data_IF_729575779746
#
_entry.id   IF_729575779746
#
_cell.length_a   1.000
_cell.length_b   1.000
_cell.length_c   1.000
_cell.angle_alpha   90.00
_cell.angle_beta   90.00
_cell.angle_gamma   90.00
#
_symmetry.space_group_name_H-M   'P 1'
#
loop_
_entity.id
_entity.type
_entity.pdbx_description
1 polymer ?
#
# COMPACT_ATOMS: atom_id res chain seq x y z
N UNK A 1 23.06 4.38 38.61
CA UNK A 1 22.61 3.62 37.39
C UNK A 1 21.53 3.08 37.48
N UNK A 2 20.69 3.32 36.31
CA UNK A 2 20.32 2.68 35.11
C UNK A 2 19.75 4.13 34.51
N UNK A 3 20.62 5.00 33.35
CA UNK A 3 19.95 5.44 32.75
C UNK A 3 20.18 4.38 30.87
N UNK A 4 20.34 2.96 31.02
CA UNK A 4 20.41 1.80 29.83
C UNK A 4 19.10 1.68 29.50
N UNK A 5 18.06 1.48 30.14
CA UNK A 5 16.89 0.80 29.82
C UNK A 5 16.15 1.97 28.53
N UNK A 6 16.09 3.33 28.74
CA UNK A 6 15.18 4.15 28.25
C UNK A 6 15.85 4.25 26.64
N UNK A 7 18.08 4.22 26.71
CA UNK A 7 18.07 4.04 25.04
C UNK A 7 17.38 3.49 24.10
N UNK A 8 17.47 2.25 25.05
CA UNK A 8 16.41 0.72 23.81
C UNK A 8 15.27 0.90 23.75
N UNK A 9 14.86 1.60 24.78
CA UNK A 9 13.59 1.81 24.40
C UNK A 9 13.21 3.22 22.75
N UNK A 10 14.23 4.20 23.13
CA UNK A 10 13.74 4.86 21.76
C UNK A 10 14.45 4.56 20.67
N UNK A 11 15.34 3.80 20.85
CA UNK A 11 16.02 3.06 19.20
C UNK A 11 15.06 1.91 18.78
N UNK A 12 14.10 1.06 19.44
CA UNK A 12 13.33 0.47 19.04
C UNK A 12 12.05 1.22 18.81
N UNK A 13 11.78 2.48 19.44
CA UNK A 13 10.59 3.37 18.92
C UNK A 13 11.18 4.11 17.69
N UNK A 14 12.45 4.56 17.43
CA UNK A 14 12.85 5.09 15.89
C UNK A 14 12.63 3.68 15.08
N UNK A 15 13.16 2.92 15.32
CA UNK A 15 13.44 1.52 13.98
C UNK A 15 11.71 1.01 14.02
N UNK A 16 10.99 1.24 14.68
CA UNK A 16 9.63 0.98 14.42
C UNK A 16 9.01 2.18 13.62
N UNK A 17 8.91 3.65 13.86
CA UNK A 17 8.71 4.60 13.19
C UNK A 17 9.67 4.67 11.46
N UNK A 18 10.65 3.86 11.68
CA UNK A 18 11.46 3.87 10.13
C UNK A 18 10.77 2.89 9.52
N UNK A 19 10.65 1.60 10.14
CA UNK A 19 10.34 0.58 8.97
C UNK A 19 8.95 0.88 8.54
N UNK A 20 7.76 1.54 9.61
CA UNK A 20 6.35 2.24 9.31
C UNK A 20 6.66 3.23 8.14
N UNK A 21 7.70 4.10 8.15
CA UNK A 21 7.81 4.78 7.04
C UNK A 21 7.84 4.22 5.42
N UNK A 22 9.09 2.94 5.30
CA UNK A 22 9.69 2.17 4.64
C UNK A 22 8.42 1.29 3.92
N UNK A 23 7.41 0.82 4.72
CA UNK A 23 6.51 0.49 4.02
C UNK A 23 5.53 0.92 3.67
N UNK A 24 4.94 1.85 4.31
CA UNK A 24 4.07 3.17 3.20
C UNK A 24 5.18 3.13 1.92
N UNK A 25 6.31 3.68 2.18
CA UNK A 25 7.03 4.29 0.84
C UNK A 25 6.89 2.84 -0.34
N UNK A 26 7.46 2.03 0.24
CA UNK A 26 6.96 0.58 -0.59
C UNK A 26 5.46 0.35 -1.09
N UNK A 27 4.50 0.82 -0.17
CA UNK A 27 2.82 0.57 -1.14
C UNK A 27 2.65 1.83 -2.20
N UNK A 28 3.29 2.85 -1.92
CA UNK A 28 3.33 3.77 -2.78
C UNK A 28 3.58 3.97 -3.96
N UNK A 29 4.93 3.22 -4.14
CA UNK A 29 5.48 2.53 -5.02
C UNK A 29 4.86 1.92 -5.62
N UNK A 30 4.28 1.00 -4.93
CA UNK A 30 3.25 -0.12 -5.86
C UNK A 30 2.40 0.33 -6.87
N UNK A 31 1.56 0.84 -5.77
CA UNK A 31 0.61 1.74 -6.40
C UNK A 31 0.58 2.65 -7.63
N UNK A 32 1.58 3.22 -7.63
CA UNK A 32 2.50 4.11 -8.48
C UNK A 32 2.95 3.22 -10.13
N UNK A 33 3.74 2.14 -9.55
CA UNK A 33 3.24 1.40 -10.97
C UNK A 33 2.79 0.57 -11.08
N UNK A 34 1.58 0.17 -10.49
CA UNK A 34 -0.21 -0.12 -10.67
C UNK A 34 -0.70 0.45 -11.80
N UNK A 35 -1.06 1.83 -11.05
CA UNK A 35 -1.67 2.82 -12.36
C UNK A 35 -0.80 3.38 -13.38
N UNK A 36 0.77 3.53 -13.30
CA UNK A 36 1.30 3.71 -14.83
C UNK A 36 1.49 2.10 -15.53
N UNK A 37 0.70 1.07 -15.40
CA UNK A 37 0.54 -0.39 -15.98
C UNK A 37 -1.08 -0.47 -16.18
N UNK A 38 -1.66 -0.01 -16.14
CA UNK A 38 -3.11 -0.30 -16.05
C UNK A 38 -3.84 -0.17 -17.20
N UNK A 39 -3.03 0.75 -18.11
CA UNK A 39 -3.22 0.28 -19.67
C UNK A 39 -3.37 -0.97 -20.19
N UNK A 40 -1.61 -1.38 -19.72
CA UNK A 40 -1.47 -2.51 -20.18
C UNK A 40 -1.98 -3.89 -19.59
N UNK A 41 -2.76 -3.75 -18.77
CA UNK A 41 -3.93 -4.84 -18.11
C UNK A 41 -5.30 -4.95 -18.41
N UNK A 42 -5.53 -3.75 -19.21
CA UNK A 42 -6.96 -3.16 -19.90
C UNK A 42 -8.31 -4.72 -20.41
N UNK A 43 -6.87 -5.57 -21.00
CA UNK A 43 -7.93 -6.86 -21.33
C UNK A 43 -7.56 -7.99 -20.42
N UNK A 44 -7.07 -8.34 -19.16
CA UNK A 44 -7.48 -9.20 -18.14
C UNK A 44 -8.61 -9.08 -17.60
N UNK A 45 -9.47 -10.12 -17.76
CA UNK A 45 -10.65 -10.66 -17.17
C UNK A 45 -11.17 -10.08 -15.63
N UNK A 46 -10.15 -9.96 -15.09
CA UNK A 46 -10.17 -9.94 -13.39
C UNK A 46 -9.74 -8.07 -13.13
N UNK A 47 -10.35 -7.50 -13.59
CA UNK A 47 -10.58 -6.31 -12.84
C UNK A 47 -10.99 -6.35 -11.46
N UNK A 48 -11.65 -6.89 -10.95
CA UNK A 48 -12.19 -7.16 -9.47
C UNK A 48 -10.40 -7.12 -8.79
N UNK A 49 -10.11 -8.20 -9.27
CA UNK A 49 -8.58 -8.96 -8.30
C UNK A 49 -7.94 -7.58 -8.07
N UNK A 50 -7.77 -6.79 -9.49
CA UNK A 50 -6.77 -5.58 -9.55
C UNK A 50 -7.35 -4.81 -8.65
N UNK A 51 -8.59 -4.21 -8.76
CA UNK A 51 -9.28 -2.99 -7.93
C UNK A 51 -8.94 -3.64 -6.28
N UNK A 52 -9.16 -4.93 -6.23
CA UNK A 52 -9.22 -5.28 -4.12
C UNK A 52 -7.55 -4.99 -3.81
N UNK A 53 -7.04 -5.47 -4.56
CA UNK A 53 -5.16 -5.05 -4.16
C UNK A 53 -4.87 -3.64 -3.97
N UNK A 54 -5.81 -2.97 -4.83
CA UNK A 54 -5.45 -1.08 -5.22
C UNK A 54 -5.84 -1.05 -3.54
N UNK A 55 -6.61 -1.64 -3.28
CA UNK A 55 -7.46 -1.14 -2.22
C UNK A 55 -7.18 -1.39 -0.76
N UNK A 56 -6.89 -2.71 -1.10
CA UNK A 56 -5.79 -3.61 -0.09
C UNK A 56 -4.15 -2.38 0.74
N UNK A 57 -3.51 -2.19 -0.24
CA UNK A 57 -2.33 -1.16 0.33
C UNK A 57 -2.96 0.58 0.66
N UNK A 58 -4.12 0.85 -0.14
CA UNK A 58 -4.79 1.80 0.50
C UNK A 58 -4.92 1.83 1.51
N UNK A 59 -5.74 0.76 2.52
CA UNK A 59 -6.37 0.41 3.71
C UNK A 59 -4.86 0.58 4.14
N UNK A 60 -3.85 -0.64 4.14
CA UNK A 60 -2.21 -0.64 4.39
C UNK A 60 -1.84 0.67 5.17
N UNK A 61 -1.63 1.76 3.92
CA UNK A 61 -1.37 2.98 4.20
C UNK A 61 -1.79 3.92 5.24
N UNK A 62 -2.86 3.74 5.59
CA UNK A 62 -4.42 4.24 6.51
C UNK A 62 -3.84 4.16 7.83
N UNK A 63 -3.60 2.39 7.88
CA UNK A 63 -3.24 2.07 9.13
C UNK A 63 -1.81 2.25 9.51
N UNK A 64 -1.24 2.40 8.80
CA UNK A 64 0.27 2.56 8.89
C UNK A 64 0.44 4.15 9.23
N UNK A 65 -0.22 5.17 8.64
CA UNK A 65 -0.42 6.89 9.19
C UNK A 65 -1.02 6.21 10.89
N UNK A 66 -2.06 5.84 11.03
CA UNK A 66 -2.39 5.88 12.48
C UNK A 66 -1.82 4.88 13.53
N UNK A 67 -1.17 4.08 13.05
CA UNK A 67 -0.05 3.61 13.71
C UNK A 67 0.93 4.25 13.94
N UNK A 68 1.60 5.32 13.35
CA UNK A 68 2.77 6.39 13.96
C UNK A 68 1.97 7.41 14.47
N UNK A 69 0.75 7.80 14.19
CA UNK A 69 0.25 8.85 15.05
C UNK A 69 0.04 8.07 16.49
N UNK A 70 0.10 6.75 16.66
CA UNK A 70 -0.17 5.82 17.84
C UNK A 70 1.04 5.84 18.51
N UNK A 71 2.12 5.56 17.71
CA UNK A 71 3.27 5.37 18.16
C UNK A 71 3.74 6.87 19.05
N UNK A 72 3.86 7.84 17.99
CA UNK A 72 4.26 9.13 18.72
C UNK A 72 3.92 10.22 19.88
N UNK A 73 2.33 9.61 19.91
CA UNK A 73 1.67 9.44 21.06
C UNK A 73 1.92 8.99 22.41
N UNK A 74 2.35 8.18 22.22
CA UNK A 74 2.71 6.98 23.65
C UNK A 74 4.43 7.04 24.05
N UNK A 75 5.04 7.97 22.94
CA UNK A 75 6.25 8.50 23.24
C UNK A 75 6.23 9.18 24.10
N UNK A 76 5.62 10.64 23.96
CA UNK A 76 5.07 11.86 24.62
C UNK A 76 4.89 11.23 25.91
N UNK A 77 4.05 10.80 26.66
CA UNK A 77 3.68 10.15 27.76
C UNK A 77 4.53 9.73 28.36
N UNK A 78 5.48 8.76 27.78
CA UNK A 78 6.86 8.19 28.34
C UNK A 78 8.29 9.08 28.84
N UNK A 79 8.07 10.25 28.21
CA UNK A 79 8.50 11.32 28.32
C UNK A 79 8.32 12.28 29.73
N UNK A 80 7.19 12.14 29.74
CA UNK A 80 6.00 12.99 30.92
C UNK A 80 6.49 12.02 32.24
N UNK A 81 7.12 10.40 31.77
CA UNK A 81 6.53 9.97 33.25
C UNK A 81 8.46 9.64 33.69
N UNK A 82 9.60 9.93 32.79
CA UNK A 82 10.71 10.33 32.78
C UNK A 82 11.16 11.22 33.43
N UNK A 83 10.40 12.47 33.40
CA UNK A 83 10.79 13.74 34.30
C UNK A 83 10.07 13.84 35.47
N UNK A 84 9.04 13.38 35.48
CA UNK A 84 8.42 13.20 36.53
C UNK A 84 9.23 12.10 38.02
N UNK A 85 9.48 11.05 37.14
CA UNK A 85 10.67 10.22 38.09
C UNK A 85 11.93 11.35 38.46
N UNK A 86 12.45 12.40 37.38
CA UNK A 86 13.96 13.11 37.55
C UNK A 86 13.49 13.85 38.62
N UNK A 87 12.37 14.51 38.36
CA UNK A 87 11.19 15.37 39.76
C UNK A 87 11.32 15.03 40.92
N UNK A 88 10.87 14.24 40.66
CA UNK A 88 10.68 13.53 42.23
C UNK A 88 12.41 12.81 42.84
N UNK A 89 13.80 12.52 42.40
CA UNK A 89 14.52 12.36 42.71
C UNK A 89 15.32 13.37 42.96
N UNK A 90 14.82 14.74 42.09
CA UNK A 90 15.45 16.62 42.92
C UNK A 90 14.60 16.97 43.70
N UNK A 91 13.70 16.66 43.98
CA UNK A 91 12.17 17.02 44.87
C UNK A 91 13.11 16.76 46.36
N UNK A 92 13.53 15.13 46.12
CA UNK A 92 14.05 14.69 47.96
C UNK A 92 15.03 15.20 48.40
N UNK A 93 15.63 15.87 48.01
CA UNK A 93 16.93 16.76 48.27
C UNK A 93 16.51 18.02 48.96
N UNK A 94 15.25 18.50 48.17
CA UNK A 94 14.44 19.95 48.82
C UNK A 94 13.32 19.80 49.76
N UNK A 95 14.05 20.52 50.92
CA UNK A 95 13.60 21.08 52.10
C UNK A 95 12.34 21.95 51.83
N UNK A 96 12.48 22.90 51.33
CA UNK A 96 11.78 23.86 50.61
C UNK A 96 10.93 23.49 49.87
N UNK A 97 9.26 23.45 50.34
CA UNK A 97 7.90 23.02 49.69
C UNK A 97 7.82 23.47 48.55
N UNK A 98 8.38 25.03 48.69
CA UNK A 98 7.91 26.10 47.58
C UNK A 98 8.98 25.97 45.92
N UNK A 99 9.83 25.34 46.24
CA UNK A 99 10.88 24.57 45.18
C UNK A 99 10.67 23.40 44.60
N UNK A 100 9.58 23.02 45.27
CA UNK A 100 9.21 21.28 44.13
C UNK A 100 8.83 21.84 43.24
N UNK A 101 9.47 20.78 41.95
CA UNK A 101 9.10 20.69 40.95
C UNK A 101 7.23 19.91 40.61
N UNK A 102 6.43 20.57 40.16
CA UNK A 102 5.24 20.01 39.90
C UNK A 102 5.14 18.80 39.02
N UNK A 103 4.56 17.67 39.51
CA UNK A 103 4.33 16.50 39.12
C UNK A 103 3.45 16.51 37.88
N UNK A 104 3.44 16.39 36.47
CA UNK A 104 2.86 16.27 35.48
C UNK A 104 1.82 14.74 35.36
N UNK A 105 0.23 14.78 35.31
CA UNK A 105 -0.05 13.48 35.47
C UNK A 105 -0.28 13.10 34.26
N UNK A 106 0.08 11.66 33.48
CA UNK A 106 0.15 11.58 32.38
C UNK A 106 -1.31 10.48 32.27
N UNK A 107 -1.79 10.87 31.79
CA UNK A 107 -3.58 10.76 31.45
C UNK A 107 -3.66 9.16 30.80
N UNK A 108 -4.42 7.85 31.38
CA UNK A 108 -4.30 6.37 31.33
C UNK A 108 -3.97 5.80 29.91
N UNK A 109 -2.78 5.16 29.88
CA UNK A 109 -2.00 4.60 28.82
C UNK A 109 -2.90 3.24 28.32
N UNK A 110 -3.23 2.49 29.35
CA UNK A 110 -3.97 1.18 29.35
C UNK A 110 -4.56 1.01 28.32
N UNK A 111 -5.49 1.81 27.73
CA UNK A 111 -6.50 1.90 26.43
C UNK A 111 -5.75 2.11 25.23
N UNK A 112 -4.70 2.46 25.43
CA UNK A 112 -4.05 3.26 23.40
C UNK A 112 -2.89 1.91 23.51
N UNK A 113 -2.53 1.37 24.25
CA UNK A 113 -1.52 0.48 23.99
C UNK A 113 -1.99 -0.99 23.46
N UNK A 114 -3.40 -1.51 24.07
CA UNK A 114 -4.04 -2.26 22.92
C UNK A 114 -4.43 -2.49 21.88
N UNK A 115 -4.77 -0.75 21.50
CA UNK A 115 -5.15 -0.61 19.94
C UNK A 115 -3.86 -0.72 19.02
N UNK A 116 -2.82 0.18 20.03
CA UNK A 116 -1.86 0.18 19.03
C UNK A 116 -1.10 -1.14 18.56
N UNK A 117 -1.27 -1.96 18.82
CA UNK A 117 -0.63 -3.53 19.12
C UNK A 117 -1.59 -4.08 17.38
N UNK A 118 -2.57 -4.19 17.77
CA UNK A 118 -3.94 -4.79 16.94
C UNK A 118 -3.52 -3.57 15.57
N UNK A 119 -4.07 -2.47 15.67
CA UNK A 119 -3.40 -1.46 14.53
C UNK A 119 -1.98 -1.89 13.28
N UNK A 120 -1.30 -2.37 14.53
CA UNK A 120 0.04 -2.48 13.70
C UNK A 120 0.17 -4.08 13.33
N UNK A 121 -0.58 -5.35 14.03
CA UNK A 121 -0.53 -6.57 13.90
C UNK A 121 -1.58 -6.76 12.22
N UNK A 122 -2.60 -5.76 12.17
CA UNK A 122 -3.88 -5.63 11.10
C UNK A 122 -2.63 -5.61 9.66
N UNK A 123 -2.01 -3.94 10.31
CA UNK A 123 -1.34 -3.47 9.25
C UNK A 123 -0.02 -4.44 8.44
N UNK A 124 0.61 -5.02 9.07
CA UNK A 124 1.30 -5.60 8.90
C UNK A 124 0.89 -7.16 8.02
N UNK A 125 0.02 -7.43 8.93
CA UNK A 125 -0.38 -8.65 8.16
C UNK A 125 -1.83 -8.32 6.85
N UNK A 126 -2.06 -7.30 6.78
CA UNK A 126 -2.54 -6.51 5.14
C UNK A 126 -1.37 -6.20 4.52
N UNK A 127 -0.79 -5.73 4.56
CA UNK A 127 0.28 -5.72 3.85
C UNK A 127 0.96 -6.68 3.19
N UNK A 128 1.30 -7.67 4.10
CA UNK A 128 1.98 -9.11 3.56
C UNK A 128 0.52 -10.07 2.60
N UNK A 129 -0.40 -9.50 2.69
CA UNK A 129 -1.96 -10.14 1.77
C UNK A 129 -1.53 -9.38 1.22
N UNK A 130 -1.49 -8.21 0.76
CA UNK A 130 -1.62 -7.41 -0.28
C UNK A 130 -0.20 -7.52 -1.28
N UNK A 131 0.97 -8.43 -0.55
CA UNK A 131 2.63 -8.26 -1.55
C UNK A 131 2.05 -9.98 -2.07
N UNK A 132 1.79 -11.04 -0.71
CA UNK A 132 0.87 -12.30 -1.52
C UNK A 132 0.21 -12.32 -2.96
N UNK A 133 -0.97 -11.75 -3.01
CA UNK A 133 -1.97 -11.09 -4.08
C UNK A 133 -0.63 -10.57 -5.68
N UNK A 134 -0.24 -9.23 -5.04
CA UNK A 134 0.43 -8.87 -5.82
C UNK A 134 1.10 -9.85 -7.10
N UNK A 135 2.30 -10.51 -5.93
CA UNK A 135 2.95 -11.32 -6.74
C UNK A 135 2.37 -12.65 -7.38
N UNK A 136 0.86 -13.33 -6.71
CA UNK A 136 -0.04 -14.32 -7.01
C UNK A 136 -0.47 -13.73 -8.70
N UNK A 137 -0.52 -12.49 -8.44
CA UNK A 137 -1.35 -12.03 -9.96
C UNK A 137 -0.41 -11.54 -11.04
N UNK A 138 1.13 -11.21 -10.70
CA UNK A 138 2.27 -11.18 -11.41
C UNK A 138 2.64 -12.56 -12.36
N UNK A 139 2.36 -13.18 -11.29
CA UNK A 139 2.91 -14.50 -11.59
C UNK A 139 1.85 -15.39 -12.75
N UNK A 140 0.57 -14.75 -12.47
CA UNK A 140 -1.01 -15.19 -13.41
C UNK A 140 -0.43 -14.33 -14.58
N UNK A 141 0.28 -13.24 -14.46
CA UNK A 141 0.11 -12.56 -15.96
C UNK A 141 1.20 -12.71 -16.64
N UNK A 142 2.43 -13.47 -16.06
CA UNK A 142 3.45 -13.97 -16.61
C UNK A 142 3.01 -15.41 -17.32
N UNK A 143 2.52 -16.29 -16.32
CA UNK A 143 2.06 -17.63 -16.95
C UNK A 143 0.63 -17.83 -18.15
N UNK A 144 -0.01 -16.37 -18.09
CA UNK A 144 -0.60 -16.79 -19.50
C UNK A 144 0.39 -16.67 -20.64
N UNK A 145 0.34 -17.20 -21.75
CA UNK A 145 0.23 -17.28 -22.95
C UNK A 145 -0.25 -16.21 -23.64
N UNK A 146 -0.15 -15.15 -23.72
CA UNK A 146 -0.49 -13.58 -24.87
C UNK A 146 -1.85 -14.47 -25.68
N UNK A 147 -2.90 -14.05 -24.86
CA UNK A 147 -3.65 -14.04 -26.29
C UNK A 147 -3.78 -13.01 -27.07
N UNK A 148 -2.76 -12.73 -27.68
CA UNK A 148 -2.64 -11.84 -28.42
C UNK A 148 -2.67 -12.66 -30.03
N UNK A 149 -2.90 -13.32 -30.02
CA UNK A 149 -3.66 -14.32 -30.84
C UNK A 149 -5.12 -13.68 -31.21
N UNK A 150 -5.87 -13.48 -30.66
CA UNK A 150 -7.77 -13.60 -30.89
C UNK A 150 -7.73 -11.81 -31.43
N UNK A 151 -6.60 -10.99 -31.31
CA UNK A 151 -6.65 -9.95 -31.89
C UNK A 151 -6.32 -10.25 -32.68
N UNK A 152 -5.43 -10.62 -33.35
CA UNK A 152 -4.61 -10.64 -34.94
C UNK A 152 -5.54 -11.72 -35.38
N UNK A 153 -6.24 -12.45 -34.79
CA UNK A 153 -7.21 -13.31 -35.67
C UNK A 153 -8.74 -12.65 -36.37
N UNK A 154 -8.93 -11.62 -35.23
CA UNK A 154 -10.23 -10.71 -35.25
C UNK A 154 -9.91 -9.50 -36.60
N UNK A 155 -8.44 -9.10 -36.17
CA UNK A 155 -8.03 -8.15 -37.38
C UNK A 155 -7.66 -9.01 -38.59
N UNK A 156 -7.32 -9.98 -38.88
CA UNK A 156 -7.35 -10.81 -40.35
C UNK A 156 -8.32 -11.52 -40.95
N UNK A 157 -9.63 -11.68 -39.92
CA UNK A 157 -10.62 -12.29 -40.04
C UNK A 157 -11.12 -10.66 -40.97
N UNK A 158 -10.80 -9.83 -40.76
CA UNK A 158 -11.75 -8.91 -41.03
C UNK A 158 -11.35 -8.21 -42.43
N UNK A 159 -10.10 -7.90 -42.72
CA UNK A 159 -9.34 -7.76 -43.29
C UNK A 159 -9.53 -8.88 -44.76
N UNK A 160 -9.64 -10.32 -44.48
CA UNK A 160 -10.34 -11.23 -45.20
C UNK A 160 -11.79 -11.16 -45.62
N UNK A 161 -12.26 -10.55 -44.74
CA UNK A 161 -13.99 -9.95 -45.37
C UNK A 161 -13.96 -9.15 -46.13
N UNK A 162 -12.83 -7.68 -46.20
CA UNK A 162 -13.00 -6.61 -46.95
C UNK A 162 -12.26 -7.39 -48.50
N UNK A 163 -11.50 -8.04 -48.39
CA UNK A 163 -10.81 -8.74 -49.55
C UNK A 163 -12.16 -9.34 -50.69
N UNK A 164 -12.64 -10.20 -49.79
CA UNK A 164 -13.78 -10.94 -50.67
C UNK A 164 -14.87 -10.11 -51.19
N UNK A 165 -15.20 -8.92 -50.34
CA UNK A 165 -16.36 -8.64 -51.10
C UNK A 165 -15.41 -7.45 -52.07
N UNK A 166 -14.26 -6.97 -52.18
CA UNK A 166 -13.92 -6.06 -53.25
C UNK A 166 -13.94 -6.93 -54.36
N UNK A 167 -13.01 -8.19 -54.11
CA UNK A 167 -13.15 -9.21 -55.33
C UNK A 167 -14.75 -9.42 -55.59
N UNK A 168 -15.72 -9.38 -55.43
CA UNK A 168 -17.22 -9.79 -55.34
C UNK A 168 -17.53 -8.16 -56.30
N UNK A 169 -17.24 -7.00 -56.23
CA UNK A 169 -17.65 -5.96 -56.96
C UNK A 169 -16.83 -6.06 -58.15
N UNK A 170 -15.43 -6.53 -57.83
CA UNK A 170 -14.59 -6.27 -59.35
C UNK A 170 -15.47 -7.52 -60.43
N UNK A 171 -15.95 -8.32 -59.71
CA UNK A 171 -16.37 -9.43 -61.53
C UNK A 171 -18.01 -8.81 -61.70
N UNK A 172 -18.54 -8.14 -60.75
CA UNK A 172 -19.90 -7.63 -61.02
C UNK A 172 -19.47 -6.91 -62.38
N UNK A 173 -18.10 -5.33 -62.37
CA UNK A 173 -17.87 -4.59 -62.95
C UNK A 173 -17.64 -5.47 -64.55
N UNK A 174 -16.71 -6.72 -64.09
CA UNK A 174 -16.10 -7.42 -65.47
C UNK A 174 -17.21 -7.80 -66.09
N UNK A 175 -18.26 -8.41 -65.87
CA UNK A 175 -19.24 -8.95 -66.36
C UNK A 175 -19.78 -7.72 -67.22
N UNK A 176 -20.42 -6.55 -66.45
CA UNK A 176 -21.23 -5.14 -67.13
C UNK A 176 -20.19 -4.53 -68.26
N UNK A 177 -19.19 -4.72 -68.63
CA UNK A 177 -18.28 -4.34 -69.27
C UNK A 177 -18.32 -5.20 -70.53
N UNK A 178 -18.33 -6.66 -70.37
CA UNK A 178 -18.69 -7.54 -71.28
C UNK A 178 -19.80 -7.60 -71.98
N UNK A 179 -20.36 -7.21 -71.73
CA UNK A 179 -22.48 -7.26 -71.84
C UNK A 179 -22.68 -5.89 -72.89
N UNK A 180 -21.79 -4.61 -72.46
CA UNK A 180 -22.06 -3.27 -73.20
C UNK A 180 -20.96 -3.32 -74.34
N UNK A 181 -20.75 -4.32 -75.13
CA UNK A 181 -19.65 -4.25 -75.98
C UNK A 181 -19.93 -5.50 -77.14
#
# INVERSE_FOLDING_TARGET
MMPEMQEHQKKAFDFAADLIKQIITLSVAVITLGIGGMDKLNGYDNRGTLKLIFILYVVAIIFGIFALMNLTGALDIRTINTFNENADKRNSGISDPRKKIPHVVPETLSIYSRVVRWCSVIQVLSFGAAIIMTCSFAFSMLDSPSKANDGKMVVLQSLNARDSALMKQMKIDTIYYRIAK
#
